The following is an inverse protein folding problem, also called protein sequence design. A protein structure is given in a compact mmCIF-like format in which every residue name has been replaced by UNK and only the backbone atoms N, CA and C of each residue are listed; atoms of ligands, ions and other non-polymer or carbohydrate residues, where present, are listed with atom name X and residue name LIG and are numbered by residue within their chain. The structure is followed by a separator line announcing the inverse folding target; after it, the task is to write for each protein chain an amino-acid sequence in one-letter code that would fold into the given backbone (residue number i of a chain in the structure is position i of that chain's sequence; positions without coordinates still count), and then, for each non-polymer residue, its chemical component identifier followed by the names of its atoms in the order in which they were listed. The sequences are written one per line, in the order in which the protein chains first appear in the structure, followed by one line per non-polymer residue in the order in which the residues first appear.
data_IF_842321453961
#
_entry.id   IF_842321453961
#
_cell.length_a   1.000
_cell.length_b   1.000
_cell.length_c   1.000
_cell.angle_alpha   90.00
_cell.angle_beta   90.00
_cell.angle_gamma   90.00
#
_symmetry.space_group_name_H-M   'P 1'
#
loop_
_entity.id
_entity.type
_entity.pdbx_description
1 polymer ?
#
# COMPACT_ATOMS: atom_id res chain seq x y z
N UNK A 1 -13.77 0.31 -15.46
CA UNK A 1 -13.40 -0.95 -14.65
C UNK A 1 -13.57 -0.91 -13.31
N UNK A 2 -14.17 -1.52 -12.62
CA UNK A 2 -14.51 -2.39 -11.09
C UNK A 2 -12.65 -1.20 -10.31
N UNK A 3 -12.96 -0.70 -9.45
CA UNK A 3 -11.65 -0.44 -8.37
C UNK A 3 -11.96 -1.97 -7.01
N UNK A 4 -11.21 -2.90 -7.18
CA UNK A 4 -11.30 -3.84 -6.29
C UNK A 4 -9.99 -4.52 -5.68
N UNK A 5 -10.19 -5.11 -5.20
CA UNK A 5 -8.67 -5.94 -4.52
C UNK A 5 -8.07 -6.47 -5.41
N UNK A 6 -8.53 -6.90 -6.63
CA UNK A 6 -8.18 -7.71 -7.66
C UNK A 6 -6.98 -6.91 -8.58
N UNK A 7 -7.86 -6.28 -9.15
CA UNK A 7 -7.49 -5.05 -9.51
C UNK A 7 -6.49 -4.27 -8.73
N UNK A 8 -6.37 -3.62 -7.92
CA UNK A 8 -5.39 -3.66 -6.99
C UNK A 8 -3.70 -4.23 -7.04
N UNK A 9 -4.32 -5.77 -6.42
CA UNK A 9 -3.02 -6.55 -6.88
C UNK A 9 -2.17 -6.65 -7.97
N UNK A 10 -2.98 -6.55 -9.09
CA UNK A 10 -2.61 -6.97 -10.45
C UNK A 10 -2.15 -5.54 -10.47
N UNK A 11 -2.46 -4.57 -10.96
CA UNK A 11 -1.86 -3.54 -11.38
C UNK A 11 -0.56 -3.26 -10.60
N UNK A 12 -0.26 -3.48 -9.26
CA UNK A 12 1.04 -3.47 -8.29
C UNK A 12 1.90 -4.24 -8.35
N UNK A 13 1.76 -6.12 -8.78
CA UNK A 13 2.55 -6.55 -9.17
C UNK A 13 3.18 -6.20 -10.34
N UNK A 14 1.98 -5.40 -11.50
CA UNK A 14 3.01 -5.30 -12.76
C UNK A 14 3.59 -4.13 -12.52
N UNK A 15 4.29 -3.44 -11.56
CA UNK A 15 4.52 -2.03 -11.79
C UNK A 15 5.42 -2.72 -10.26
N UNK A 16 6.07 -3.66 -9.64
CA UNK A 16 7.12 -4.04 -8.86
C UNK A 16 7.99 -3.72 -8.65
N UNK A 17 8.83 -3.97 -10.12
CA UNK A 17 10.51 -3.11 -10.54
C UNK A 17 10.16 -2.33 -10.54
N UNK A 18 9.00 -1.34 -11.23
CA UNK A 18 8.76 0.21 -10.89
C UNK A 18 9.06 0.99 -9.61
N UNK A 19 8.29 0.07 -8.55
CA UNK A 19 8.24 0.74 -7.35
C UNK A 19 9.45 0.66 -6.57
N UNK A 20 10.17 -0.57 -6.74
CA UNK A 20 11.36 -1.01 -6.50
C UNK A 20 12.80 -0.02 -6.56
N UNK A 21 13.14 0.57 -7.94
CA UNK A 21 13.71 1.21 -8.54
C UNK A 21 13.40 2.77 -8.27
N UNK A 22 12.09 3.64 -8.40
CA UNK A 22 11.49 4.87 -8.11
C UNK A 22 11.60 5.67 -6.84
N UNK A 23 10.88 4.43 -6.02
CA UNK A 23 10.38 4.64 -4.69
C UNK A 23 11.47 3.76 -3.76
N UNK A 24 12.65 2.95 -4.03
CA UNK A 24 12.83 2.24 -2.97
C UNK A 24 12.14 1.37 -2.28
N UNK A 25 10.92 0.99 -2.73
CA UNK A 25 10.22 -0.33 -2.49
C UNK A 25 10.42 -1.71 -2.08
N UNK A 26 10.99 -1.93 -1.03
CA UNK A 26 11.60 -3.69 -0.57
C UNK A 26 10.14 -4.32 -0.88
N UNK A 27 8.56 -4.03 -0.29
CA UNK A 27 7.79 -4.59 -0.02
C UNK A 27 6.59 -3.70 0.20
N UNK A 28 5.23 -4.13 -0.31
CA UNK A 28 3.92 -3.46 -0.69
C UNK A 28 3.07 -4.31 -0.28
N UNK A 29 1.86 -4.61 1.09
CA UNK A 29 1.21 -4.74 1.00
C UNK A 29 -0.50 -4.16 1.60
N UNK A 30 -1.30 -5.11 0.92
CA UNK A 30 -2.44 -3.77 1.18
C UNK A 30 -3.05 -4.74 2.59
N UNK A 31 -4.38 -3.86 3.32
CA UNK A 31 -5.11 -4.10 3.91
C UNK A 31 -5.99 -3.45 4.07
N UNK A 32 -6.65 -3.39 5.48
CA UNK A 32 -8.23 -2.76 5.63
C UNK A 32 -9.63 -2.96 4.57
N UNK A 33 -10.24 -2.32 4.45
CA UNK A 33 -11.75 -2.59 3.66
C UNK A 33 -11.29 -3.07 2.48
N UNK A 34 -10.59 -2.96 1.48
CA UNK A 34 -10.19 -3.98 0.39
C UNK A 34 -9.67 -4.61 0.10
N UNK A 35 -8.67 -4.99 1.11
CA UNK A 35 -8.70 -6.30 1.41
C UNK A 35 -8.93 -7.07 1.69
N UNK A 36 -10.34 -6.69 2.81
CA UNK A 36 -11.33 -7.71 3.03
C UNK A 36 -12.22 -7.54 1.86
N UNK A 37 -12.50 -6.74 0.90
CA UNK A 37 -13.46 -7.11 0.21
C UNK A 37 -14.94 -6.30 0.87
N UNK A 38 -14.54 -5.25 1.50
CA UNK A 38 -15.70 -4.92 2.48
C UNK A 38 -16.19 -3.19 1.82
N UNK A 39 -14.83 -3.20 1.09
CA UNK A 39 -14.58 -1.65 0.69
C UNK A 39 -15.94 -0.85 -0.02
N UNK A 40 -16.19 0.75 0.22
CA UNK A 40 -17.31 1.51 -0.05
C UNK A 40 -16.66 2.63 -1.11
N UNK A 41 -17.59 3.21 -1.82
CA UNK A 41 -17.51 4.49 -2.30
C UNK A 41 -16.70 5.97 -1.40
N UNK A 42 -16.16 5.45 -0.27
CA UNK A 42 -15.93 6.09 0.69
C UNK A 42 -14.55 5.77 1.26
N UNK A 43 -14.23 4.12 1.33
CA UNK A 43 -13.62 3.83 1.76
C UNK A 43 -11.93 3.78 0.81
N UNK A 44 -10.89 4.46 2.03
CA UNK A 44 -9.75 4.52 1.59
C UNK A 44 -8.53 3.71 1.39
N UNK A 45 -8.37 3.25 0.09
CA UNK A 45 -7.46 2.41 -0.30
C UNK A 45 -5.96 2.20 1.05
N UNK A 46 -6.15 1.09 1.99
CA UNK A 46 -4.98 0.94 2.97
C UNK A 46 -3.33 -0.15 2.41
N UNK A 47 -2.49 0.65 2.59
CA UNK A 47 -1.27 -0.14 1.94
C UNK A 47 -0.31 -0.21 3.28
N UNK A 48 0.38 -1.24 3.12
CA UNK A 48 1.52 -1.18 4.96
C UNK A 48 3.21 -1.83 3.06
N UNK A 49 3.63 -0.39 3.85
CA UNK A 49 4.76 -0.86 2.97
C UNK A 49 6.36 -1.28 3.46
N UNK A 50 7.35 -1.19 2.97
CA UNK A 50 8.51 -1.58 3.54
C UNK A 50 9.80 -0.87 2.40
N UNK A 51 10.05 0.09 3.61
CA UNK A 51 11.26 0.53 1.99
C UNK A 51 12.85 0.15 2.65
N UNK A 52 13.56 0.40 1.51
CA UNK A 52 14.98 -0.32 1.54
C UNK A 52 15.70 0.77 2.39
N UNK A 53 15.61 1.79 2.15
CA UNK A 53 16.08 3.38 2.61
C UNK A 53 14.83 4.39 2.43
N UNK A 54 14.43 4.63 3.77
CA UNK A 54 13.15 5.41 3.23
C UNK A 54 13.42 7.06 3.40
N UNK A 55 13.01 7.76 2.48
CA UNK A 55 13.13 9.63 2.86
C UNK A 55 11.76 9.93 2.64
N UNK A 56 12.13 11.08 2.73
CA UNK A 56 10.87 12.12 2.50
C UNK A 56 10.11 12.00 0.46
N UNK A 57 11.07 12.13 0.02
CA UNK A 57 11.10 12.30 -1.29
C UNK A 57 10.40 11.07 -1.89
N UNK A 58 10.88 10.06 -1.36
CA UNK A 58 10.63 8.39 -2.08
C UNK A 58 8.82 8.54 -1.19
N UNK A 59 9.05 8.25 0.12
CA UNK A 59 7.49 8.46 0.65
C UNK A 59 6.21 9.08 0.29
N UNK A 60 6.91 10.74 -0.12
CA UNK A 60 5.69 11.24 -0.81
C UNK A 60 5.72 10.85 -1.99
N UNK A 61 6.38 10.52 -2.98
CA UNK A 61 6.59 10.20 -4.34
C UNK A 61 5.20 9.14 -4.24
N UNK A 62 5.92 8.25 -3.85
CA UNK A 62 4.67 7.02 -3.83
C UNK A 62 3.67 7.04 -3.51
N UNK A 63 3.07 7.95 -2.74
CA UNK A 63 1.90 8.33 -1.93
C UNK A 63 0.92 9.00 -3.11
N UNK A 64 1.63 10.35 -3.76
CA UNK A 64 1.32 10.45 -5.03
C UNK A 64 1.47 9.78 -6.20
N UNK A 65 1.70 8.89 -6.39
CA UNK A 65 1.69 8.13 -8.06
C UNK A 65 0.43 7.24 -7.14
N UNK A 66 0.30 6.47 -6.11
CA UNK A 66 -1.12 5.56 -5.57
C UNK A 66 -1.91 6.50 -6.17
N UNK A 67 -2.36 7.66 -5.49
CA UNK A 67 -3.17 9.04 -5.04
C UNK A 67 -3.75 8.68 -6.21
N UNK A 68 -2.34 8.79 -7.41
CA UNK A 68 -3.26 9.51 -9.08
C UNK A 68 -3.67 8.19 -9.54
N UNK A 69 -2.94 6.95 -9.93
CA UNK A 69 -2.63 5.91 -10.70
C UNK A 69 -4.51 5.16 -10.05
N UNK A 70 -5.17 5.54 -8.59
CA UNK A 70 -5.95 4.69 -8.31
C UNK A 70 -7.12 5.51 -8.09
N UNK A 71 -7.06 7.23 -8.12
CA UNK A 71 -8.02 7.99 -8.29
C UNK A 71 -8.95 7.79 -6.69
N UNK A 72 -7.81 7.68 -5.89
CA UNK A 72 -8.97 7.48 -4.73
C UNK A 72 -7.70 7.80 -3.30
N UNK A 73 -8.40 8.27 -2.57
CA UNK A 73 -7.72 8.83 -1.14
C UNK A 73 -6.86 7.65 -0.42
N UNK A 74 -5.15 7.51 -0.35
CA UNK A 74 -4.73 6.58 0.14
C UNK A 74 -4.13 6.76 1.28
N UNK A 75 -4.11 5.91 2.39
CA UNK A 75 -3.89 5.58 3.75
C UNK A 75 -2.79 4.72 3.85
N UNK A 76 -1.11 5.48 3.74
CA UNK A 76 0.24 5.17 3.60
C UNK A 76 0.50 4.36 4.74
N UNK A 77 1.10 3.46 5.33
CA UNK A 77 1.71 3.11 6.46
C UNK A 77 3.16 2.14 5.85
N UNK A 78 4.58 3.22 6.73
CA UNK A 78 5.64 2.82 6.20
C UNK A 78 6.21 1.95 7.66
N UNK A 79 6.91 0.78 7.21
CA UNK A 79 7.36 -0.08 8.57
C UNK A 79 8.57 1.30 8.76
N UNK A 80 8.85 1.20 10.64
CA UNK A 80 9.63 1.69 10.91
C UNK A 80 9.59 1.44 12.67
N UNK A 81 10.77 1.92 13.57
CA UNK A 81 11.00 1.52 14.91
C UNK A 81 10.29 1.66 15.68
N UNK A 82 8.94 3.18 15.51
CA UNK A 82 8.20 2.82 16.48
C UNK A 82 6.48 2.37 15.90
N UNK A 83 6.80 1.49 15.14
CA UNK A 83 5.44 1.07 14.74
C UNK A 83 5.41 -0.12 16.18
N UNK A 84 3.83 0.37 16.63
CA UNK A 84 3.55 -0.64 17.57
C UNK A 84 3.27 -1.87 17.35
N UNK A 85 3.33 -3.03 18.07
CA UNK A 85 3.64 -4.19 17.64
C UNK A 85 1.68 -4.94 17.61
N UNK A 86 1.45 -4.00 18.97
CA UNK A 86 -0.06 -4.46 18.87
C UNK A 86 -0.82 -3.92 17.25
N UNK A 87 -0.57 -2.77 17.01
CA UNK A 87 -1.21 -2.14 15.38
C UNK A 87 -0.69 -3.19 14.31
N UNK A 88 0.94 -3.66 14.05
CA UNK A 88 1.08 -4.47 13.26
C UNK A 88 0.01 -6.10 13.38
N UNK A 89 0.11 -6.49 14.69
CA UNK A 89 -0.79 -7.57 14.63
C UNK A 89 -2.19 -7.23 14.67
N UNK A 90 -2.86 -6.14 14.51
CA UNK A 90 -4.19 -6.18 14.05
C UNK A 90 -4.10 -5.87 12.43
N UNK A 91 -2.86 -5.24 11.31
CA UNK A 91 -3.31 -5.36 10.14
C UNK A 91 -2.95 -7.16 9.95
N UNK A 92 -2.32 -7.32 10.34
CA UNK A 92 -1.66 -8.74 9.74
C UNK A 92 -2.66 -9.34 9.27
N UNK A 93 -3.89 -9.45 10.35
CA UNK A 93 -5.28 -10.38 9.49
C UNK A 93 -5.66 -10.46 8.26
N UNK A 94 -5.56 -8.36 7.94
CA UNK A 94 -6.22 -8.59 6.51
C UNK A 94 -4.35 -8.40 5.50
N UNK A 95 -3.46 -8.25 5.35
CA UNK A 95 -2.47 -8.14 4.94
C UNK A 95 -2.09 -9.08 3.63
N UNK A 96 -2.26 -8.42 2.90
CA UNK A 96 -2.12 -9.09 1.95
C UNK A 96 -0.74 -8.70 0.44
N UNK A 97 -0.07 -9.60 0.53
CA UNK A 97 1.33 -8.78 0.48
C UNK A 97 1.25 -9.29 -1.51
N UNK A 98 1.35 -8.23 -1.61
CA UNK A 98 1.48 -7.54 -3.75
C UNK A 98 3.07 -7.76 -4.34
N UNK A 99 3.85 -7.05 -3.37
CA UNK A 99 5.06 -7.62 -4.09
C UNK A 99 6.34 -7.48 -2.56
#
# INVERSE_FOLDING_TARGET
MKLDKNYILELLRSKKDFLREKYGVSSISLFGSYARGEETEESDIDFFVVFDDVDFHKLSGLYIFLEETFQKKISLVHKHDRIKEKFLKIISKDLIHVA
#
